data_IF_617447174075
#
_entry.id   IF_617447174075
#
_cell.length_a   1.000
_cell.length_b   1.000
_cell.length_c   1.000
_cell.angle_alpha   90.00
_cell.angle_beta   90.00
_cell.angle_gamma   90.00
#
_symmetry.space_group_name_H-M   'P 1'
#
loop_
_entity.id
_entity.type
_entity.pdbx_description
1 polymer ?
#
# COMPACT_ATOMS: atom_id res chain seq x y z
N UNK A 1 -7.75 14.47 0.01
CA UNK A 1 -6.42 14.33 -0.77
C UNK A 1 -6.25 14.39 -1.90
N UNK A 2 -5.16 14.53 -2.52
CA UNK A 2 -4.87 14.16 -3.79
C UNK A 2 -4.24 12.66 -3.59
N UNK A 3 -4.47 12.59 -5.15
CA UNK A 3 -3.57 11.13 -5.48
C UNK A 3 -2.24 10.89 -4.73
N UNK A 4 -1.56 12.07 -5.07
CA UNK A 4 -0.15 12.03 -4.01
C UNK A 4 -0.20 11.70 -2.86
N UNK A 5 -0.96 12.33 -1.99
CA UNK A 5 -0.95 12.60 -0.62
C UNK A 5 -1.64 11.07 0.11
N UNK A 6 -2.31 10.08 -0.50
CA UNK A 6 -2.33 8.96 -0.24
C UNK A 6 -1.32 7.78 -1.27
N UNK A 7 -0.70 7.78 -2.08
CA UNK A 7 0.39 7.45 -2.27
C UNK A 7 1.54 7.28 -1.44
N UNK A 8 1.75 8.40 -0.89
CA UNK A 8 2.82 8.98 0.11
C UNK A 8 2.20 8.28 1.70
N UNK A 9 0.99 8.80 1.95
CA UNK A 9 0.57 7.68 3.08
C UNK A 9 0.85 6.06 2.89
N UNK A 10 0.58 5.49 2.13
CA UNK A 10 0.39 4.05 1.66
C UNK A 10 2.26 3.69 1.90
N UNK A 11 3.02 4.44 1.27
CA UNK A 11 4.00 4.39 1.36
C UNK A 11 5.16 4.25 2.52
N UNK A 12 4.62 5.01 3.53
CA UNK A 12 5.14 5.35 4.71
C UNK A 12 4.61 4.60 5.55
N UNK A 13 3.24 4.03 5.50
CA UNK A 13 2.90 2.86 5.92
C UNK A 13 3.75 1.62 5.87
N UNK A 14 3.51 1.11 4.59
CA UNK A 14 4.12 -0.18 3.95
C UNK A 14 5.86 0.28 4.33
N UNK A 15 6.48 1.28 4.14
CA UNK A 15 8.47 1.39 4.36
C UNK A 15 8.15 0.95 6.06
N UNK A 16 7.31 1.88 7.20
CA UNK A 16 7.43 2.20 8.31
C UNK A 16 6.86 0.85 8.97
N UNK A 17 6.06 0.19 8.86
CA UNK A 17 5.61 -0.91 9.43
C UNK A 17 6.23 -2.46 9.43
N UNK A 18 5.81 -3.16 11.01
CA UNK A 18 6.54 -4.44 10.99
C UNK A 18 5.91 -5.23 9.67
N UNK A 19 6.73 -5.89 9.00
CA UNK A 19 5.75 -7.26 8.60
C UNK A 19 4.47 -7.74 9.07
N UNK A 20 4.56 -7.72 10.22
CA UNK A 20 3.23 -8.83 10.15
C UNK A 20 1.77 -7.81 10.46
N UNK A 21 2.19 -6.61 10.33
CA UNK A 21 1.38 -5.22 9.71
C UNK A 21 0.96 -5.30 8.57
N UNK A 22 1.08 -5.56 8.18
CA UNK A 22 1.30 -5.34 6.36
C UNK A 22 0.36 -6.35 5.98
N UNK A 23 -1.17 -6.48 5.51
CA UNK A 23 -2.05 -6.94 4.97
C UNK A 23 -3.10 -6.30 4.27
N UNK A 24 -3.98 -6.71 3.24
CA UNK A 24 -4.73 -6.00 2.45
C UNK A 24 -5.44 -5.02 3.63
N UNK A 25 -5.85 -5.50 4.29
CA UNK A 25 -6.53 -4.51 5.21
C UNK A 25 -6.30 -3.50 6.14
N UNK A 26 -4.93 -3.88 6.49
CA UNK A 26 -4.05 -2.54 7.19
C UNK A 26 -3.83 -1.07 5.83
N UNK A 27 -3.71 -1.54 4.56
CA UNK A 27 -3.42 -0.98 3.47
C UNK A 27 -4.67 0.02 3.42
N UNK A 28 -6.09 -0.47 3.22
CA UNK A 28 -7.45 -0.19 3.02
C UNK A 28 -7.63 0.43 4.00
N UNK A 29 -7.08 0.23 5.30
CA UNK A 29 -7.64 1.24 6.46
C UNK A 29 -6.82 2.32 6.34
N UNK A 30 -5.42 2.45 5.93
CA UNK A 30 -4.92 3.60 5.48
C UNK A 30 -5.58 4.77 4.69
N UNK A 31 -6.44 4.10 4.10
CA UNK A 31 -7.61 4.52 3.15
C UNK A 31 -8.73 5.30 3.67
N UNK A 32 -9.25 4.90 4.59
CA UNK A 32 -10.44 4.70 5.53
C UNK A 32 -10.93 5.99 6.27
N UNK A 33 -9.49 5.86 7.27
CA UNK A 33 -9.07 6.97 8.36
C UNK A 33 -9.46 8.60 7.71
N UNK A 34 -9.16 8.64 6.42
CA UNK A 34 -9.56 10.06 5.89
C UNK A 34 -10.85 10.54 5.15
N UNK A 35 -11.60 9.32 5.48
CA UNK A 35 -12.99 9.84 5.02
C UNK A 35 -13.04 9.99 3.63
N UNK A 36 -12.55 9.71 2.96
CA UNK A 36 -12.19 9.85 1.58
C UNK A 36 -12.59 9.06 0.54
N UNK A 37 -14.14 9.59 0.29
CA UNK A 37 -14.68 8.75 -1.41
C UNK A 37 -13.61 8.95 -2.60
N UNK A 38 -12.84 8.03 -2.76
CA UNK A 38 -12.30 7.57 -3.67
C UNK A 38 -13.04 6.55 -5.29
N UNK A 39 -12.75 6.95 -6.53
CA UNK A 39 -13.10 5.97 -7.59
C UNK A 39 -12.16 4.76 -7.15
N UNK A 40 -12.74 3.68 -7.37
CA UNK A 40 -12.06 2.14 -7.18
C UNK A 40 -10.91 2.00 -7.92
N UNK A 41 -11.34 2.75 -9.61
CA UNK A 41 -9.87 2.33 -10.44
C UNK A 41 -8.69 3.19 -9.97
N UNK A 42 -9.07 5.09 -9.42
CA UNK A 42 -8.31 5.76 -8.95
C UNK A 42 -7.13 4.97 -7.60
N UNK A 43 -7.99 4.23 -6.44
CA UNK A 43 -7.14 3.64 -5.56
C UNK A 43 -6.36 2.76 -6.32
N UNK A 44 -7.14 1.67 -7.07
CA UNK A 44 -6.28 0.54 -7.43
C UNK A 44 -5.18 1.03 -8.04
N UNK A 45 -4.90 2.35 -8.66
CA UNK A 45 -3.81 2.60 -9.43
C UNK A 45 -3.14 2.96 -8.67
N UNK A 46 -3.50 3.84 -7.32
CA UNK A 46 -2.34 4.06 -6.78
C UNK A 46 -1.30 2.96 -5.71
N UNK A 47 -3.06 2.05 -5.03
CA UNK A 47 -1.82 0.97 -4.18
C UNK A 47 -0.99 0.42 -5.36
N UNK A 48 -1.34 -0.11 -6.43
CA UNK A 48 -0.78 -0.82 -7.68
C UNK A 48 1.12 -0.19 -7.93
N UNK A 49 0.56 1.31 -8.13
CA UNK A 49 2.12 1.71 -8.18
C UNK A 49 3.10 1.91 -7.04
N UNK A 50 2.00 1.67 -5.30
CA UNK A 50 2.84 2.19 -4.10
C UNK A 50 3.34 0.58 -4.32
N UNK A 51 2.83 -0.56 -4.38
CA UNK A 51 3.23 -1.69 -4.32
C UNK A 51 4.77 -2.33 -5.43
N UNK A 52 4.26 -1.44 -6.36
CA UNK A 52 5.21 -1.72 -6.86
C UNK A 52 6.32 -1.01 -7.09
N UNK A 53 6.64 0.14 -6.16
CA UNK A 53 7.99 1.15 -5.91
C UNK A 53 8.49 0.44 -4.82
N UNK A 54 7.54 -0.20 -4.00
CA UNK A 54 8.25 -1.00 -2.66
C UNK A 54 8.92 -2.11 -2.78
N UNK A 55 8.07 -2.81 -3.73
CA UNK A 55 8.71 -3.74 -4.11
C UNK A 55 10.24 -4.02 -5.18
N UNK A 56 10.12 -3.03 -5.42
CA UNK A 56 11.65 -2.67 -5.94
C UNK A 56 12.81 -1.84 -5.12
N UNK A 57 12.24 -1.51 -4.11
CA UNK A 57 13.16 -1.09 -2.80
C UNK A 57 13.43 -2.22 -1.74
N UNK A 58 12.82 -3.46 -1.74
CA UNK A 58 12.77 -4.59 -0.54
C UNK A 58 13.69 -5.16 -1.65
N UNK A 59 14.35 -6.40 -0.76
CA UNK A 59 15.14 -7.68 -0.96
C UNK A 59 13.80 -8.65 -1.70
N UNK A 60 14.16 -9.60 -2.58
CA UNK A 60 13.17 -10.27 -3.20
C UNK A 60 12.55 -11.91 -2.30
N UNK A 61 13.59 -11.98 -1.06
CA UNK A 61 12.95 -12.75 -0.38
C UNK A 61 13.06 -12.39 1.40
N UNK A 62 12.67 -11.20 1.32
CA UNK A 62 12.66 -10.34 2.49
C UNK A 62 10.71 -10.81 2.81
N UNK A 63 10.71 -11.07 4.40
CA UNK A 63 9.33 -11.37 4.87
C UNK A 63 8.55 -10.12 4.49
N UNK A 64 8.91 -9.13 4.32
CA UNK A 64 8.32 -7.61 4.15
C UNK A 64 7.75 -7.82 2.41
N UNK A 65 8.88 -8.45 1.58
CA UNK A 65 8.53 -8.37 0.08
C UNK A 65 7.34 -9.16 -0.13
N UNK A 66 7.37 -10.44 0.67
CA UNK A 66 6.37 -11.18 0.57
C UNK A 66 5.27 -11.21 0.95
N UNK A 67 5.18 -10.30 2.15
CA UNK A 67 3.50 -9.84 2.43
C UNK A 67 2.96 -8.69 1.39
N UNK A 68 3.83 -8.07 0.84
CA UNK A 68 3.82 -6.93 -0.38
C UNK A 68 3.17 -7.88 -1.37
N UNK A 69 3.77 -8.46 -2.20
CA UNK A 69 3.67 -9.27 -3.02
C UNK A 69 1.64 -9.95 -2.65
N UNK A 70 1.91 -10.51 -1.75
CA UNK A 70 0.76 -11.37 -1.44
C UNK A 70 -0.59 -10.32 -1.76
N UNK A 71 -0.35 -8.86 -1.83
CA UNK A 71 -1.39 -8.13 -0.96
C UNK A 71 -2.31 -8.14 -2.92
N UNK A 72 -3.63 -8.57 -2.56
CA UNK A 72 -4.60 -8.62 -3.95
C UNK A 72 -4.90 -7.15 -4.66
N UNK A 73 -4.40 -7.52 -5.99
CA UNK A 73 -5.01 -6.05 -6.62
C UNK A 73 -5.92 -6.68 -7.96
N UNK A 74 -6.63 -7.19 -7.20
CA UNK A 74 -8.00 -8.25 -7.74
C UNK A 74 -9.27 -7.20 -7.80
#
# INVERSE_FOLDING_TARGET
>A
MSSSEIFNKILNFLHNSPSDHITAFSVIFQLIEYDTWYPKEELREIIHNVINKVKNLEQQNSEKYLKIVDIPLK
#
